data_IF_823549442897
#
_entry.id   IF_823549442897
#
_cell.length_a   1.000
_cell.length_b   1.000
_cell.length_c   1.000
_cell.angle_alpha   90.00
_cell.angle_beta   90.00
_cell.angle_gamma   90.00
#
_symmetry.space_group_name_H-M   'P 1'
#
loop_
_entity.id
_entity.type
_entity.pdbx_description
1 polymer ?
#
# COMPACT_ATOMS: atom_id res chain seq x y z
N UNK A 1 -2.20 1.52 41.32
CA UNK A 1 -2.10 2.87 41.55
C UNK A 1 -2.59 3.54 42.45
N UNK A 2 -4.04 3.54 42.64
CA UNK A 2 -5.11 3.80 43.39
C UNK A 2 -4.74 3.23 45.24
N UNK A 3 -4.31 2.15 45.15
CA UNK A 3 -3.94 1.34 46.65
C UNK A 3 -3.61 1.93 47.05
N UNK A 4 -2.13 2.52 46.41
CA UNK A 4 -0.94 2.83 47.26
C UNK A 4 -0.77 4.75 47.18
N UNK A 5 -1.70 5.36 46.88
CA UNK A 5 -2.07 6.85 47.58
C UNK A 5 -3.65 6.51 48.01
N UNK A 6 -4.28 5.64 48.69
CA UNK A 6 -5.15 5.46 49.65
C UNK A 6 -4.84 5.48 50.71
N UNK A 7 -3.20 4.92 51.36
CA UNK A 7 -2.86 4.60 52.58
C UNK A 7 -2.74 5.78 53.33
N UNK A 8 -2.28 6.77 52.05
CA UNK A 8 -2.33 8.24 53.32
C UNK A 8 -3.57 9.27 53.58
N UNK A 9 -3.84 9.80 54.30
CA UNK A 9 -5.21 10.17 54.67
C UNK A 9 -4.82 11.78 53.16
N UNK A 10 -3.62 12.31 53.26
CA UNK A 10 -3.95 13.28 52.38
C UNK A 10 -3.93 13.34 50.91
N UNK A 11 -4.22 11.87 50.50
CA UNK A 11 -4.10 11.94 49.11
C UNK A 11 -5.64 10.70 48.79
N UNK A 12 -6.66 10.68 49.97
CA UNK A 12 -7.33 9.88 49.88
C UNK A 12 -8.46 10.35 48.99
N UNK A 13 -8.65 11.63 48.88
CA UNK A 13 -9.61 12.39 48.02
C UNK A 13 -9.50 12.26 46.42
N UNK A 14 -8.12 12.35 46.34
CA UNK A 14 -7.65 12.09 44.76
C UNK A 14 -7.79 10.57 44.02
N UNK A 15 -7.58 9.48 45.33
CA UNK A 15 -8.26 8.08 45.36
C UNK A 15 -9.10 7.93 45.22
N UNK A 16 -9.89 8.69 45.21
CA UNK A 16 -11.57 8.32 45.58
C UNK A 16 -12.12 8.99 43.84
N UNK A 17 -11.44 10.05 43.46
CA UNK A 17 -11.99 10.22 42.12
C UNK A 17 -11.38 9.70 41.24
N UNK A 18 -10.13 8.99 41.40
CA UNK A 18 -9.53 8.16 40.37
C UNK A 18 -10.53 6.79 39.92
N UNK A 19 -11.02 6.70 41.44
CA UNK A 19 -12.18 5.20 41.09
C UNK A 19 -13.19 5.61 40.63
N UNK A 20 -13.82 6.42 41.18
CA UNK A 20 -15.03 7.07 40.47
C UNK A 20 -14.72 7.67 38.65
N UNK A 21 -13.62 7.29 37.92
CA UNK A 21 -13.65 7.91 37.06
C UNK A 21 -13.13 6.27 36.20
N UNK A 22 -12.60 5.57 36.99
CA UNK A 22 -12.58 4.23 36.20
C UNK A 22 -13.76 3.66 36.45
N UNK A 23 -14.37 3.95 37.05
CA UNK A 23 -15.86 3.21 37.28
C UNK A 23 -16.79 4.04 35.83
N UNK A 24 -16.85 5.24 35.65
CA UNK A 24 -17.41 5.72 34.42
C UNK A 24 -16.74 5.16 33.07
N UNK A 25 -15.46 4.76 32.74
CA UNK A 25 -14.84 4.24 31.99
C UNK A 25 -14.84 3.07 31.72
N UNK A 26 -14.85 1.92 32.84
CA UNK A 26 -15.86 0.88 32.47
C UNK A 26 -17.28 0.95 32.26
N UNK A 27 -18.35 1.64 32.67
CA UNK A 27 -19.53 1.25 32.78
C UNK A 27 -19.74 1.99 30.87
N UNK A 28 -18.83 3.14 30.34
CA UNK A 28 -19.19 3.23 29.14
C UNK A 28 -18.56 2.45 28.24
N UNK A 29 -17.81 1.85 28.69
CA UNK A 29 -16.74 0.32 27.26
C UNK A 29 -18.10 0.02 26.93
N UNK A 30 -17.50 0.16 25.72
CA UNK A 30 -18.28 -0.70 24.15
C UNK A 30 -17.45 -1.81 24.36
N UNK A 31 -18.44 -2.76 24.60
CA UNK A 31 -17.95 -4.54 24.07
C UNK A 31 -18.04 -4.34 23.01
N UNK A 32 -17.26 -4.39 21.55
CA UNK A 32 -16.86 -4.68 20.65
C UNK A 32 -16.92 -6.62 20.46
N UNK A 33 -17.89 -6.71 19.83
CA UNK A 33 -18.54 -8.51 19.16
C UNK A 33 -16.98 -8.95 19.35
N UNK A 34 -16.06 -9.89 19.96
CA UNK A 34 -15.07 -10.47 20.06
C UNK A 34 -14.95 -11.52 18.50
N UNK A 35 -16.20 -11.62 18.08
CA UNK A 35 -16.02 -12.71 16.58
C UNK A 35 -15.16 -12.15 15.96
N UNK A 36 -14.07 -12.78 16.25
CA UNK A 36 -12.65 -12.32 15.10
C UNK A 36 -13.13 -14.16 14.63
N UNK A 37 -13.76 -13.34 13.41
CA UNK A 37 -14.47 -14.72 11.87
C UNK A 37 -12.85 -14.85 11.39
N UNK A 38 -11.75 -15.46 11.64
CA UNK A 38 -10.68 -16.06 11.18
C UNK A 38 -10.77 -16.14 9.46
N UNK A 39 -10.86 -15.28 8.78
CA UNK A 39 -11.09 -15.50 6.94
C UNK A 39 -9.64 -16.19 6.89
N UNK A 40 -9.91 -18.03 6.51
CA UNK A 40 -8.88 -18.34 6.02
C UNK A 40 -8.95 -18.11 5.01
N UNK A 41 -7.63 -17.81 4.32
CA UNK A 41 -7.79 -17.85 2.56
C UNK A 41 -6.26 -18.43 2.37
N UNK A 42 -6.63 -19.23 1.62
CA UNK A 42 -5.39 -20.19 0.64
C UNK A 42 -5.41 -19.54 -0.62
N UNK A 43 -4.34 -19.14 -1.18
CA UNK A 43 -3.40 -18.68 -2.79
C UNK A 43 -3.72 -20.13 -3.68
N UNK A 44 -4.18 -20.05 -4.48
CA UNK A 44 -3.91 -21.10 -5.14
C UNK A 44 -2.43 -21.42 -5.69
N UNK A 45 -1.84 -22.62 -5.44
CA UNK A 45 -0.72 -22.71 -6.58
C UNK A 45 -0.31 -22.36 -7.44
N UNK A 46 0.75 -21.07 -7.76
CA UNK A 46 1.38 -20.58 -8.70
C UNK A 46 1.88 -21.79 -9.52
N UNK A 47 1.35 -20.95 -10.64
CA UNK A 47 1.69 -22.25 -12.17
C UNK A 47 2.86 -22.16 -11.80
N UNK A 48 3.95 -23.44 -12.42
CA UNK A 48 4.90 -23.38 -12.75
C UNK A 48 5.30 -22.72 -13.89
N UNK A 49 6.87 -21.61 -13.46
CA UNK A 49 7.48 -20.86 -14.15
C UNK A 49 9.10 -21.83 -15.06
N UNK A 50 9.23 -21.38 -15.80
CA UNK A 50 11.08 -21.83 -16.36
C UNK A 50 11.58 -21.32 -15.40
N UNK A 51 12.76 -21.87 -15.55
CA UNK A 51 14.19 -21.84 -14.84
C UNK A 51 14.61 -20.04 -14.82
N UNK A 52 14.60 -20.16 -16.35
CA UNK A 52 14.60 -18.68 -16.47
C UNK A 52 13.85 -17.79 -16.67
N UNK A 53 13.77 -16.72 -15.36
CA UNK A 53 12.49 -16.00 -15.84
C UNK A 53 12.42 -14.63 -16.88
N UNK A 54 13.07 -13.82 -16.67
CA UNK A 54 13.87 -12.73 -17.39
C UNK A 54 15.43 -12.77 -18.17
N UNK A 55 15.42 -12.20 -19.37
CA UNK A 55 16.82 -11.79 -19.97
C UNK A 55 16.58 -10.67 -20.58
N UNK A 56 17.38 -9.51 -20.13
CA UNK A 56 17.57 -8.60 -20.76
C UNK A 56 19.26 -8.61 -21.62
N UNK A 57 19.10 -8.00 -22.45
CA UNK A 57 20.53 -7.99 -23.60
C UNK A 57 20.38 -6.20 -23.99
N UNK A 58 21.38 -5.47 -23.31
CA UNK A 58 21.78 -4.28 -24.12
C UNK A 58 21.01 -3.17 -23.79
N UNK A 59 20.16 -3.39 -22.75
CA UNK A 59 19.08 -1.74 -23.07
C UNK A 59 19.46 -1.04 -22.47
N UNK A 60 19.01 0.17 -23.40
CA UNK A 60 19.81 1.42 -23.14
C UNK A 60 18.34 2.75 -23.13
N UNK A 61 18.30 3.34 -22.45
CA UNK A 61 17.38 4.46 -22.14
C UNK A 61 17.90 6.43 -22.35
N UNK A 62 17.18 6.96 -23.21
CA UNK A 62 17.40 8.25 -23.28
C UNK A 62 15.38 9.47 -23.51
N UNK A 63 15.93 10.53 -23.15
CA UNK A 63 14.83 11.61 -22.96
C UNK A 63 15.44 12.59 -23.90
N UNK A 64 15.95 12.47 -24.61
CA UNK A 64 16.41 14.08 -25.55
C UNK A 64 17.81 14.35 -25.13
N UNK A 65 18.49 13.59 -24.30
CA UNK A 65 19.80 14.43 -23.52
C UNK A 65 20.34 13.09 -23.32
N UNK A 66 21.46 13.58 -22.30
CA UNK A 66 22.34 12.30 -22.05
C UNK A 66 21.70 10.54 -21.66
N UNK A 67 22.60 9.70 -22.00
CA UNK A 67 21.88 8.15 -21.67
C UNK A 67 21.57 8.19 -20.04
N UNK A 68 20.28 8.02 -19.96
CA UNK A 68 20.04 7.95 -18.66
C UNK A 68 20.86 6.29 -17.81
N UNK A 69 20.68 5.34 -18.69
CA UNK A 69 21.37 3.98 -19.03
C UNK A 69 21.83 3.66 -20.36
N UNK A 70 22.71 2.75 -20.10
CA UNK A 70 22.98 2.27 -21.60
C UNK A 70 23.64 0.91 -21.01
N UNK A 71 23.89 0.18 -21.69
CA UNK A 71 24.26 -1.61 -22.32
C UNK A 71 23.72 -2.49 -20.53
N UNK A 72 22.38 -1.96 -20.20
CA UNK A 72 22.36 -2.88 -19.48
C UNK A 72 21.43 -4.11 -19.53
N UNK A 73 22.57 -5.30 -19.45
CA UNK A 73 22.03 -6.84 -19.55
C UNK A 73 22.36 -7.47 -18.15
N UNK A 74 21.41 -8.32 -18.22
CA UNK A 74 21.44 -9.38 -16.62
C UNK A 74 20.03 -10.51 -17.20
N UNK A 75 20.42 -11.36 -16.83
CA UNK A 75 19.23 -12.65 -16.79
C UNK A 75 19.16 -12.86 -15.05
N UNK A 76 17.48 -13.44 -14.90
CA UNK A 76 17.15 -13.54 -13.65
C UNK A 76 16.46 -14.85 -13.60
N UNK A 77 16.74 -15.97 -12.83
CA UNK A 77 16.89 -17.38 -12.27
C UNK A 77 15.70 -17.07 -11.84
N UNK A 78 14.22 -18.43 -11.53
CA UNK A 78 13.64 -18.71 -10.75
C UNK A 78 14.06 -18.65 -9.00
N UNK A 79 13.23 -17.78 -8.20
CA UNK A 79 13.64 -17.56 -6.91
C UNK A 79 14.73 -16.71 -6.39
N UNK A 80 15.21 -15.97 -7.55
CA UNK A 80 16.44 -14.96 -7.26
C UNK A 80 15.47 -13.60 -7.41
N UNK A 81 16.58 -12.85 -6.78
CA UNK A 81 16.48 -11.49 -6.29
C UNK A 81 17.07 -10.12 -7.24
N UNK A 82 16.53 -9.28 -8.02
CA UNK A 82 17.42 -8.36 -8.57
C UNK A 82 17.23 -6.95 -7.68
N UNK A 83 18.41 -6.39 -7.21
CA UNK A 83 18.15 -5.22 -6.62
C UNK A 83 18.82 -4.27 -7.36
N UNK A 84 18.05 -2.88 -7.92
CA UNK A 84 18.37 -2.24 -8.84
C UNK A 84 19.14 -0.74 -7.60
N UNK A 85 20.36 -0.74 -7.73
CA UNK A 85 20.63 0.37 -6.96
C UNK A 85 21.36 1.61 -7.59
N UNK A 86 21.24 3.03 -6.96
CA UNK A 86 21.62 4.18 -7.79
C UNK A 86 21.06 5.31 -7.27
N UNK A 87 21.79 6.06 -7.56
CA UNK A 87 21.42 7.94 -7.46
C UNK A 87 19.97 7.75 -7.57
N UNK A 88 19.25 8.98 -7.14
CA UNK A 88 18.06 9.88 -8.07
C UNK A 88 18.37 10.12 -9.56
N UNK A 89 17.63 9.96 -10.77
CA UNK A 89 18.08 9.99 -11.66
C UNK A 89 18.76 8.71 -12.27
N UNK A 90 19.52 8.20 -11.82
CA UNK A 90 20.08 6.98 -12.77
C UNK A 90 19.06 5.66 -13.27
N UNK A 91 18.04 6.56 -13.15
CA UNK A 91 17.43 5.14 -14.67
C UNK A 91 16.23 3.99 -13.76
N UNK A 92 16.94 3.96 -12.19
CA UNK A 92 16.07 2.71 -11.44
C UNK A 92 14.47 2.38 -12.49
N UNK A 93 13.70 3.46 -11.39
CA UNK A 93 12.29 3.69 -12.31
C UNK A 93 12.14 3.67 -13.57
N UNK A 94 12.94 3.94 -14.54
CA UNK A 94 12.63 4.09 -16.13
C UNK A 94 13.52 2.77 -16.68
N UNK A 95 14.28 1.90 -15.86
CA UNK A 95 14.71 0.48 -16.31
C UNK A 95 13.17 -0.65 -15.52
N UNK A 96 12.85 -0.79 -14.23
CA UNK A 96 11.34 -1.30 -13.94
C UNK A 96 10.18 -0.66 -14.78
N UNK A 97 10.08 0.27 -15.56
CA UNK A 97 8.84 0.64 -16.12
C UNK A 97 8.97 0.01 -17.80
N UNK A 98 10.14 -0.46 -18.11
CA UNK A 98 10.37 -0.98 -19.30
C UNK A 98 10.46 -2.18 -19.17
N UNK A 99 10.78 -2.73 -18.17
CA UNK A 99 9.95 -4.36 -17.80
C UNK A 99 8.87 -4.68 -18.08
N UNK A 100 8.24 -3.44 -17.23
CA UNK A 100 6.82 -3.49 -17.20
C UNK A 100 5.97 -3.64 -18.17
N UNK A 101 6.54 -3.11 -19.09
CA UNK A 101 6.38 -2.29 -20.83
C UNK A 101 5.27 -1.42 -20.66
N UNK A 102 5.59 -0.61 -19.50
CA UNK A 102 4.85 0.82 -19.99
C UNK A 102 5.75 1.87 -20.36
N UNK A 103 6.90 1.58 -20.55
CA UNK A 103 8.07 2.44 -21.53
C UNK A 103 8.65 1.74 -22.12
N UNK A 104 9.26 2.41 -23.86
CA UNK A 104 9.95 1.85 -24.73
C UNK A 104 11.62 2.11 -24.20
N UNK A 105 12.43 0.57 -24.20
CA UNK A 105 14.08 1.66 -24.40
C UNK A 105 14.37 1.82 -25.79
N UNK A 106 15.28 2.62 -26.09
CA UNK A 106 15.65 3.22 -27.22
C UNK A 106 16.39 1.84 -28.20
N UNK A 107 17.57 1.23 -27.31
CA UNK A 107 17.90 -0.04 -27.57
C UNK A 107 17.84 -1.01 -27.00
N UNK A 108 18.16 -2.36 -27.34
CA UNK A 108 18.55 -3.57 -26.75
C UNK A 108 17.07 -4.33 -26.45
N UNK A 109 16.48 -5.47 -25.97
CA UNK A 109 15.47 -6.04 -25.79
C UNK A 109 15.72 -6.85 -24.83
N UNK A 110 14.04 -7.07 -24.10
CA UNK A 110 14.40 -8.52 -23.32
C UNK A 110 13.26 -9.15 -23.51
N UNK A 111 13.27 -10.33 -23.01
CA UNK A 111 12.03 -11.58 -23.16
C UNK A 111 12.01 -12.24 -21.74
N UNK A 112 10.84 -12.33 -21.47
CA UNK A 112 10.24 -13.32 -20.16
C UNK A 112 10.18 -14.50 -20.33
N UNK A 113 10.45 -15.58 -19.70
CA UNK A 113 10.69 -17.14 -19.90
C UNK A 113 9.51 -17.43 -20.01
N UNK A 114 9.29 -19.19 -19.92
CA UNK A 114 8.01 -19.60 -20.05
C UNK A 114 7.69 -19.59 -18.96
N UNK A 115 5.89 -19.50 -18.89
CA UNK A 115 4.62 -19.23 -18.40
C UNK A 115 4.84 -18.14 -17.39
N UNK A 116 5.66 -17.08 -17.53
CA UNK A 116 6.10 -16.14 -16.49
C UNK A 116 4.87 -14.86 -16.93
N UNK A 117 4.35 -14.37 -15.65
CA UNK A 117 3.70 -13.74 -15.29
C UNK A 117 3.88 -12.05 -15.22
N UNK A 118 4.17 -11.04 -15.29
CA UNK A 118 4.98 -10.27 -14.80
C UNK A 118 3.74 -9.16 -14.09
N UNK A 119 4.37 -9.07 -12.99
CA UNK A 119 3.64 -7.94 -12.20
C UNK A 119 4.33 -6.41 -11.63
N UNK A 120 3.86 -5.25 -12.07
CA UNK A 120 4.42 -4.34 -11.46
C UNK A 120 3.51 -3.49 -10.62
N UNK A 121 4.60 -2.48 -9.86
CA UNK A 121 3.81 -2.08 -8.33
C UNK A 121 4.71 -0.46 -8.40
N UNK A 122 4.08 0.32 -9.29
CA UNK A 122 4.26 1.62 -8.94
C UNK A 122 4.24 2.59 -7.58
N UNK A 123 5.95 3.03 -6.98
CA UNK A 123 5.86 3.82 -6.16
C UNK A 123 4.33 5.07 -6.40
N UNK A 124 3.98 5.35 -6.91
CA UNK A 124 3.12 6.72 -6.99
C UNK A 124 1.82 6.21 -7.50
N UNK A 125 0.71 6.55 -6.17
CA UNK A 125 -0.66 5.50 -6.24
C UNK A 125 -1.95 6.04 -7.65
N UNK A 126 -1.00 6.55 -8.39
CA UNK A 126 -1.57 7.14 -9.93
C UNK A 126 -2.95 6.45 -10.11
N UNK A 127 -2.91 4.92 -9.98
CA UNK A 127 -4.31 4.27 -9.97
C UNK A 127 -5.53 4.19 -9.53
N UNK A 128 -5.62 4.91 -7.93
CA UNK A 128 -6.19 5.12 -7.57
C UNK A 128 -7.57 6.50 -7.74
N UNK A 129 -8.86 6.03 -8.19
CA UNK A 129 -9.50 6.63 -8.61
C UNK A 129 -10.51 6.92 -6.84
N UNK A 130 -9.93 8.39 -7.29
CA UNK A 130 -10.37 9.42 -5.89
C UNK A 130 -11.99 9.25 -5.41
N UNK A 131 -12.60 9.11 -6.47
CA UNK A 131 -14.33 8.97 -6.62
C UNK A 131 -14.88 7.79 -6.07
N UNK A 132 -14.20 6.73 -5.88
CA UNK A 132 -14.30 5.48 -5.95
C UNK A 132 -13.69 4.96 -4.10
N UNK A 133 -14.72 3.84 -3.34
CA UNK A 133 -14.12 3.71 -2.58
C UNK A 133 -13.06 2.61 -2.53
N UNK A 134 -12.09 2.44 -1.53
CA UNK A 134 -10.85 1.42 -1.50
C UNK A 134 -11.11 -0.53 -2.14
N UNK A 135 -12.38 -0.44 -1.44
CA UNK A 135 -12.89 -2.06 -1.74
C UNK A 135 -13.47 -1.79 -3.17
N UNK A 136 -14.57 -1.09 -3.69
CA UNK A 136 -14.49 -1.14 -5.01
C UNK A 136 -13.66 -1.06 -5.83
N UNK A 137 -12.29 -0.31 -5.97
CA UNK A 137 -11.47 -0.09 -6.74
C UNK A 137 -10.89 -1.93 -6.78
N UNK A 138 -10.57 -2.25 -5.68
CA UNK A 138 -9.57 -3.55 -5.27
C UNK A 138 -10.46 -4.49 -5.98
N UNK A 139 -12.30 -5.06 -6.30
CA UNK A 139 -12.65 -5.71 -6.65
C UNK A 139 -12.40 -5.74 -8.04
N UNK A 140 -12.46 -4.58 -8.79
CA UNK A 140 -12.04 -4.39 -10.31
C UNK A 140 -11.22 -4.94 -10.84
N UNK A 141 -9.63 -4.58 -9.53
CA UNK A 141 -8.65 -5.57 -10.12
C UNK A 141 -8.78 -7.03 -9.62
N UNK A 142 -9.43 -7.74 -9.10
CA UNK A 142 -9.63 -9.17 -8.60
C UNK A 142 -10.64 -9.72 -9.56
N UNK A 143 -9.76 -10.88 -9.54
CA UNK A 143 -10.49 -11.53 -10.71
C UNK A 143 -11.64 -12.61 -10.69
N UNK A 144 -12.94 -12.06 -11.72
CA UNK A 144 -14.25 -11.90 -11.25
C UNK A 144 -15.27 -13.48 -10.67
N UNK A 145 -14.09 -14.28 -10.26
CA UNK A 145 -14.32 -15.13 -9.63
C UNK A 145 -14.63 -16.06 -8.10
N UNK A 146 -14.39 -14.29 -7.56
CA UNK A 146 -13.89 -14.22 -6.17
C UNK A 146 -15.13 -13.32 -5.67
N UNK A 147 -15.91 -14.57 -5.08
CA UNK A 147 -17.37 -13.51 -4.19
C UNK A 147 -16.66 -12.89 -2.91
N UNK A 148 -17.61 -11.72 -2.78
CA UNK A 148 -17.33 -10.61 -2.06
C UNK A 148 -16.96 -10.84 -0.54
N UNK A 149 -17.22 -12.13 -0.17
CA UNK A 149 -16.62 -13.09 1.35
C UNK A 149 -15.14 -13.30 1.08
N UNK A 150 -14.91 -13.92 -0.15
CA UNK A 150 -13.47 -14.12 -0.37
C UNK A 150 -12.15 -13.26 -0.56
N UNK A 151 -12.54 -12.52 -1.49
CA UNK A 151 -12.04 -10.88 -1.65
C UNK A 151 -11.65 -10.11 -0.05
N UNK A 152 -12.48 -10.08 0.38
CA UNK A 152 -13.01 -9.64 1.73
C UNK A 152 -11.72 -10.12 2.73
N UNK A 153 -11.37 -11.41 2.82
CA UNK A 153 -10.93 -12.39 3.60
C UNK A 153 -9.73 -12.19 2.92
N UNK A 154 -9.22 -12.41 1.76
CA UNK A 154 -7.35 -12.47 1.33
C UNK A 154 -6.89 -10.92 1.91
N UNK A 155 -7.91 -10.53 1.94
CA UNK A 155 -7.21 -8.75 2.59
C UNK A 155 -7.09 -8.16 3.79
N UNK A 156 -8.00 -9.19 4.92
CA UNK A 156 -7.94 -9.04 6.08
C UNK A 156 -6.92 -9.43 6.89
N UNK A 157 -6.00 -10.28 6.21
CA UNK A 157 -4.79 -10.84 6.33
C UNK A 157 -3.31 -10.12 6.37
N UNK A 158 -3.60 -8.84 5.47
CA UNK A 158 -2.25 -8.14 4.91
C UNK A 158 -2.67 -6.61 5.70
N UNK A 159 -3.57 -6.74 6.75
CA UNK A 159 -3.43 -5.61 7.51
C UNK A 159 -4.90 -4.31 7.22
N UNK A 160 -4.85 -4.94 6.30
CA UNK A 160 -6.72 -3.82 5.72
C UNK A 160 -7.99 -4.21 7.35
N UNK A 161 -7.59 -3.48 8.30
CA UNK A 161 -8.67 -4.25 8.97
C UNK A 161 -9.92 -2.94 8.58
N UNK A 162 -11.34 -3.33 7.74
CA UNK A 162 -11.91 -2.50 7.25
C UNK A 162 -13.07 -2.17 8.38
N UNK A 163 -12.63 -0.91 9.11
CA UNK A 163 -13.52 -0.46 10.42
C UNK A 163 -13.91 0.79 10.05
N UNK A 164 -15.13 1.35 9.72
CA UNK A 164 -15.79 2.41 9.75
C UNK A 164 -14.94 3.30 8.66
N UNK A 165 -15.88 4.09 7.44
CA UNK A 165 -15.65 5.11 7.31
C UNK A 165 -17.07 5.01 6.41
N UNK A 166 -18.01 5.82 7.67
CA UNK A 166 -18.91 6.20 7.69
C UNK A 166 -19.56 7.46 8.71
N UNK A 167 -20.19 8.31 8.75
CA UNK A 167 -20.16 9.56 9.52
C UNK A 167 -19.09 10.60 9.49
N UNK A 168 -18.93 11.11 8.52
CA UNK A 168 -19.01 12.69 8.78
C UNK A 168 -18.32 13.61 8.03
N UNK A 169 -19.87 14.06 7.22
CA UNK A 169 -19.89 15.64 6.53
C UNK A 169 -19.64 16.80 7.76
N UNK A 170 -18.70 17.64 7.92
CA UNK A 170 -18.71 19.19 7.98
C UNK A 170 -16.74 19.21 7.67
N UNK A 171 -16.84 20.65 7.36
CA UNK A 171 -15.59 21.53 7.48
C UNK A 171 -14.23 21.17 7.13
N UNK A 172 -13.48 21.60 6.47
CA UNK A 172 -12.43 21.90 5.88
C UNK A 172 -12.76 23.58 4.75
N UNK A 173 -12.86 24.61 5.65
CA UNK A 173 -12.86 26.03 4.84
C UNK A 173 -11.78 26.86 5.48
N UNK A 174 -10.99 27.95 4.42
CA UNK A 174 -9.75 28.41 5.39
C UNK A 174 -8.91 27.76 4.24
N UNK A 175 -7.52 28.46 3.73
CA UNK A 175 -7.37 29.71 3.32
C UNK A 175 -7.15 30.14 1.83
N UNK A 176 -7.35 29.95 1.15
CA UNK A 176 -6.84 31.23 -0.22
C UNK A 176 -6.94 32.42 -0.83
N UNK A 177 -6.47 33.55 0.07
CA UNK A 177 -7.25 35.03 -0.33
C UNK A 177 -6.67 34.88 -1.60
N UNK A 178 -7.76 35.08 -2.44
CA UNK A 178 -7.53 36.08 -3.82
C UNK A 178 -6.70 37.41 -3.55
N UNK A 179 -5.69 37.66 -4.13
CA UNK A 179 -5.65 39.05 -4.53
C UNK A 179 -5.00 39.13 -6.31
N UNK A 180 -5.62 38.85 -6.77
CA UNK A 180 -5.41 40.36 -8.33
C UNK A 180 -6.88 41.05 -8.24
N UNK A 181 -6.74 42.16 -9.20
CA UNK A 181 -6.24 42.38 -10.23
C UNK A 181 -5.59 44.14 -10.58
N UNK A 182 -4.69 44.17 -11.84
CA UNK A 182 -4.48 45.17 -12.76
C UNK A 182 -4.70 46.36 -12.62
N UNK A 183 -4.79 47.28 -13.44
CA UNK A 183 -3.65 47.39 -14.87
C UNK A 183 -2.94 49.20 -15.19
N UNK A 184 -1.58 48.37 -15.68
CA UNK A 184 -1.35 49.86 -17.04
C UNK A 184 -0.52 49.13 -17.62
#
# INVERSE_FOLDING_TARGET
MVDRFGAKASKAAMARSIEKRIDRLDAERVHAPRTKRTLSVKFPEAPNCGETVLVANGLRKTYGGPDVFHDVSFDLGRGERLLVLGLNGAGKTSLLRILAGESKAEDGDFSFGYQVQPGYYAQEHDNLVAERSLIDHMRDMAPARLGLTETAACWGHSGFLATKCSKNRRRFLAEKRRSSPSPC
#
